data_IF_811604036542
#
_entry.id   IF_811604036542
#
_cell.length_a   1.000
_cell.length_b   1.000
_cell.length_c   1.000
_cell.angle_alpha   90.00
_cell.angle_beta   90.00
_cell.angle_gamma   90.00
#
_symmetry.space_group_name_H-M   'P 1'
#
loop_
_entity.id
_entity.type
_entity.pdbx_description
1 polymer ?
#
# COMPACT_ATOMS: atom_id res chain seq x y z
N UNK A 1 -18.37 -20.49 29.87
CA UNK A 1 -18.18 -18.98 28.95
C UNK A 1 -16.89 -18.45 28.58
N UNK A 2 -17.17 -18.37 27.34
CA UNK A 2 -16.43 -17.03 26.49
C UNK A 2 -15.70 -17.71 24.98
N UNK A 3 -17.16 -17.33 24.28
CA UNK A 3 -16.66 -17.18 22.82
C UNK A 3 -15.48 -16.86 22.61
N UNK A 4 -14.56 -17.46 21.95
CA UNK A 4 -13.64 -16.65 21.14
C UNK A 4 -14.15 -15.71 20.28
N UNK A 5 -14.07 -14.17 20.75
CA UNK A 5 -14.32 -13.47 19.52
C UNK A 5 -13.53 -14.12 18.38
N UNK A 6 -14.08 -14.27 16.75
CA UNK A 6 -13.54 -14.40 15.85
C UNK A 6 -12.36 -12.87 16.06
N UNK A 7 -11.43 -12.92 15.75
CA UNK A 7 -10.61 -11.89 15.79
C UNK A 7 -10.69 -10.97 14.39
N UNK A 8 -11.26 -10.33 14.33
CA UNK A 8 -11.75 -9.43 13.42
C UNK A 8 -10.71 -9.01 12.34
N UNK A 9 -10.92 -9.44 10.82
CA UNK A 9 -10.17 -10.04 9.74
C UNK A 9 -9.20 -8.83 9.46
N UNK A 10 -9.48 -7.52 9.88
CA UNK A 10 -8.98 -6.31 10.03
C UNK A 10 -9.19 -5.79 11.11
N UNK A 11 -8.58 -5.02 12.10
CA UNK A 11 -8.68 -3.83 13.26
C UNK A 11 -7.20 -2.26 12.79
N UNK A 12 -7.79 -1.83 13.52
CA UNK A 12 -6.71 -0.71 14.17
C UNK A 12 -5.83 -1.28 15.60
N UNK A 13 -4.67 -0.71 15.33
CA UNK A 13 -4.01 -0.88 16.12
C UNK A 13 -3.77 0.49 16.84
N UNK A 14 -3.94 0.52 18.16
CA UNK A 14 -3.72 1.77 18.71
C UNK A 14 -5.09 2.51 18.84
N UNK A 15 -5.07 4.04 19.35
CA UNK A 15 -6.02 5.06 19.97
C UNK A 15 -5.78 5.91 18.43
N UNK A 16 -7.08 6.64 17.79
CA UNK A 16 -6.51 7.46 16.99
C UNK A 16 -5.98 8.83 17.51
N UNK A 17 -5.56 8.99 16.49
CA UNK A 17 -4.35 10.23 17.01
C UNK A 17 -4.84 11.37 16.26
N UNK A 18 -5.43 11.48 16.11
CA UNK A 18 -6.77 12.77 15.44
C UNK A 18 -8.17 12.44 15.08
N UNK A 19 -8.79 13.15 15.28
CA UNK A 19 -10.31 13.21 14.67
C UNK A 19 -10.15 14.86 13.71
N UNK A 20 -10.80 14.46 12.64
CA UNK A 20 -10.89 15.58 11.91
C UNK A 20 -12.30 16.17 11.89
N UNK A 21 -12.30 17.60 11.22
CA UNK A 21 -13.89 18.11 11.45
C UNK A 21 -15.10 17.28 10.61
N UNK A 22 -14.79 16.48 9.65
CA UNK A 22 -15.46 15.15 9.04
C UNK A 22 -15.87 13.88 9.96
N UNK A 23 -15.18 14.12 10.85
CA UNK A 23 -15.35 13.10 11.62
C UNK A 23 -14.61 11.27 11.68
N UNK A 24 -13.31 12.08 10.46
CA UNK A 24 -12.17 10.45 10.27
C UNK A 24 -11.45 10.86 11.20
N UNK A 25 -11.74 9.41 12.03
CA UNK A 25 -10.50 9.19 12.82
C UNK A 25 -9.35 8.61 12.26
N UNK A 26 -8.20 9.29 12.93
CA UNK A 26 -6.41 8.78 11.75
C UNK A 26 -6.05 7.85 13.29
N UNK A 27 -4.93 7.02 12.24
CA UNK A 27 -4.40 5.99 12.78
C UNK A 27 -2.97 6.43 12.41
N UNK A 28 -2.48 5.13 12.64
CA UNK A 28 -0.48 5.31 12.47
C UNK A 28 -0.30 3.80 12.61
N UNK A 29 -1.59 2.68 12.52
CA UNK A 29 -1.24 1.36 12.17
C UNK A 29 -2.16 0.57 12.31
N UNK A 30 -2.68 -0.55 11.64
CA UNK A 30 -3.99 -1.49 11.31
C UNK A 30 -3.40 -3.04 11.19
N UNK A 31 -4.02 -3.91 11.57
CA UNK A 31 -3.46 -5.59 11.51
C UNK A 31 -4.42 -6.14 10.21
N UNK A 32 -4.32 -6.64 9.29
CA UNK A 32 -5.08 -7.40 8.55
C UNK A 32 -4.28 -8.66 8.13
N UNK A 33 -5.30 -9.96 8.25
CA UNK A 33 -5.04 -11.11 7.97
C UNK A 33 -3.92 -11.31 8.88
N UNK A 34 -3.84 -11.40 9.97
CA UNK A 34 -1.86 -11.38 10.81
C UNK A 34 -0.71 -10.04 10.38
N UNK A 35 -1.08 -10.02 9.49
CA UNK A 35 0.02 -8.81 9.03
C UNK A 35 -0.24 -7.40 9.25
N UNK A 36 0.95 -6.42 10.09
CA UNK A 36 0.84 -5.40 10.45
C UNK A 36 1.53 -4.13 9.51
N UNK A 37 0.24 -3.23 9.10
CA UNK A 37 0.59 -2.20 8.45
C UNK A 37 0.76 -1.40 9.30
N UNK A 38 2.29 -0.15 8.76
CA UNK A 38 2.60 1.21 9.53
C UNK A 38 2.15 2.36 8.10
N UNK A 39 2.41 3.23 9.11
CA UNK A 39 2.68 4.36 7.51
C UNK A 39 3.70 4.64 7.40
N UNK A 40 4.05 5.08 6.13
CA UNK A 40 5.32 4.39 4.55
C UNK A 40 5.47 2.88 4.62
N UNK A 41 5.08 2.04 4.91
CA UNK A 41 5.02 0.19 4.66
C UNK A 41 3.72 0.95 3.26
N UNK A 42 4.74 0.06 2.19
CA UNK A 42 4.02 0.04 0.91
C UNK A 42 3.43 -1.68 0.58
N UNK A 43 2.32 -1.58 0.17
CA UNK A 43 0.98 -2.98 0.12
C UNK A 43 0.61 -3.42 -1.50
N UNK A 44 0.73 -4.59 -1.59
CA UNK A 44 -0.26 -4.16 -2.56
C UNK A 44 -1.87 -4.33 -2.46
N UNK A 45 -2.53 -4.25 -3.06
CA UNK A 45 -3.92 -4.04 -3.54
C UNK A 45 -4.28 -4.64 -4.65
N UNK A 46 -5.66 -5.33 -4.53
CA UNK A 46 -6.52 -6.27 -5.13
C UNK A 46 -6.51 -5.45 -6.28
N UNK A 47 -6.45 -5.88 -7.40
CA UNK A 47 -7.01 -5.35 -9.06
C UNK A 47 -7.87 -5.48 -9.36
N UNK A 48 -8.65 -4.26 -10.22
CA UNK A 48 -10.50 -4.84 -10.53
C UNK A 48 -10.70 -5.99 -11.29
N UNK A 49 -9.74 -7.03 -11.61
CA UNK A 49 -9.77 -8.35 -12.43
C UNK A 49 -8.76 -9.17 -11.73
N UNK A 50 -8.94 -10.63 -11.29
CA UNK A 50 -8.36 -11.16 -10.79
C UNK A 50 -6.95 -11.76 -12.10
N UNK A 51 -7.14 -11.58 -12.89
CA UNK A 51 -6.03 -12.10 -14.25
C UNK A 51 -4.69 -10.69 -14.20
N UNK A 52 -5.28 -9.54 -13.42
CA UNK A 52 -4.43 -8.59 -13.55
C UNK A 52 -3.25 -8.56 -12.32
N UNK A 53 -2.39 -7.99 -12.52
CA UNK A 53 -1.04 -8.04 -11.35
C UNK A 53 -1.61 -7.20 -10.17
N UNK A 54 -1.40 -7.22 -8.77
CA UNK A 54 -1.69 -6.30 -7.90
C UNK A 54 -0.90 -5.23 -7.96
N UNK A 55 -1.94 -4.07 -7.82
CA UNK A 55 -1.14 -2.95 -7.97
C UNK A 55 -0.70 -2.38 -6.49
N UNK A 56 0.96 -1.47 -6.17
CA UNK A 56 1.09 -0.97 -5.53
C UNK A 56 1.23 -0.09 -4.79
N UNK A 57 0.98 0.36 -3.77
CA UNK A 57 0.79 1.37 -3.32
C UNK A 57 1.88 2.08 -1.89
N UNK A 58 2.30 3.25 -1.39
CA UNK A 58 2.87 3.76 -0.05
C UNK A 58 1.57 4.23 0.43
N UNK A 59 1.47 3.51 2.35
CA UNK A 59 0.42 4.14 3.22
C UNK A 59 0.74 5.20 3.56
N UNK A 60 0.32 6.17 3.41
CA UNK A 60 0.55 7.57 3.69
C UNK A 60 -0.22 8.29 4.71
N UNK A 61 -1.10 8.01 4.82
CA UNK A 61 -2.21 7.94 5.14
C UNK A 61 -3.51 6.62 5.74
N UNK A 62 -4.03 6.83 7.05
CA UNK A 62 -4.98 5.74 7.37
C UNK A 62 -6.38 5.94 8.39
N UNK A 63 -7.53 5.86 8.00
CA UNK A 63 -7.84 6.52 8.89
C UNK A 63 -9.71 5.76 8.78
N UNK A 64 -10.56 6.22 10.08
CA UNK A 64 -11.75 5.32 9.80
C UNK A 64 -13.05 6.89 9.52
N UNK A 65 -13.71 6.03 8.52
CA UNK A 65 -14.71 7.27 8.80
C UNK A 65 -16.13 7.27 9.47
N UNK A 66 -16.55 8.05 9.84
CA UNK A 66 -17.93 8.24 10.51
C UNK A 66 -19.09 6.97 10.29
N UNK A 67 -18.57 6.32 8.69
CA UNK A 67 -19.46 4.89 8.72
C UNK A 67 -19.12 3.58 9.24
N UNK A 68 -17.65 4.20 9.81
CA UNK A 68 -16.98 2.75 9.72
C UNK A 68 -15.77 1.85 9.14
N UNK A 69 -16.02 2.91 7.79
CA UNK A 69 -14.96 2.12 6.76
C UNK A 69 -14.00 2.31 7.44
N UNK A 70 -12.98 1.59 7.33
CA UNK A 70 -11.51 1.36 7.46
C UNK A 70 -10.72 1.61 6.23
N UNK A 71 -10.12 3.39 5.65
CA UNK A 71 -9.27 3.79 4.49
C UNK A 71 -8.04 3.97 4.53
N UNK A 72 -7.36 3.62 3.50
CA UNK A 72 -5.66 3.86 3.34
C UNK A 72 -5.90 5.14 2.18
N UNK A 73 -4.85 5.54 2.33
CA UNK A 73 -4.42 6.59 0.77
C UNK A 73 -3.11 6.91 0.96
N UNK A 74 -2.49 6.70 -0.48
CA UNK A 74 -0.92 7.10 -0.85
C UNK A 74 -0.69 7.34 -2.01
N UNK A 75 0.62 7.57 -2.63
CA UNK A 75 1.02 7.42 -4.02
C UNK A 75 0.91 5.84 -4.41
N UNK A 76 0.52 5.82 -5.86
CA UNK A 76 0.78 4.51 -6.45
C UNK A 76 2.19 4.48 -6.70
N UNK A 77 2.82 3.20 -6.99
CA UNK A 77 3.80 2.46 -7.41
C UNK A 77 3.59 1.79 -9.02
N UNK A 78 4.33 2.34 -9.80
CA UNK A 78 4.22 1.97 -11.00
C UNK A 78 5.58 0.90 -11.83
N UNK A 79 5.23 -0.59 -11.97
CA UNK A 79 6.27 -0.94 -12.32
C UNK A 79 5.97 -0.42 -13.94
N UNK A 80 7.46 -0.94 -14.68
CA UNK A 80 7.25 -0.65 -16.27
C UNK A 80 5.93 -0.98 -16.99
N UNK A 81 5.81 -1.82 -16.65
CA UNK A 81 4.74 -3.01 -17.26
C UNK A 81 3.39 -1.95 -17.19
N UNK A 82 3.02 -1.32 -16.42
CA UNK A 82 1.91 -0.57 -15.71
C UNK A 82 2.16 0.96 -16.04
N UNK A 83 3.25 1.39 -16.92
CA UNK A 83 3.17 2.76 -17.73
C UNK A 83 3.21 2.65 -19.09
N UNK A 84 2.25 3.91 -19.47
CA UNK A 84 1.90 4.02 -20.57
C UNK A 84 3.46 3.51 -21.62
N UNK A 85 2.97 2.70 -23.02
CA UNK A 85 4.45 2.45 -23.65
C UNK A 85 5.22 3.57 -24.30
N UNK A 86 6.66 3.85 -24.12
CA UNK A 86 7.58 4.61 -24.38
C UNK A 86 7.16 5.66 -23.31
N UNK A 87 6.62 6.04 -22.40
CA UNK A 87 6.78 6.53 -21.26
C UNK A 87 7.63 6.40 -19.91
N UNK A 88 8.22 4.94 -19.95
CA UNK A 88 9.18 4.44 -18.61
C UNK A 88 10.14 5.29 -19.14
N UNK A 89 11.55 5.21 -18.11
CA UNK A 89 12.85 5.31 -18.62
C UNK A 89 13.43 4.15 -19.47
N UNK A 90 14.30 4.68 -20.11
CA UNK A 90 14.85 4.40 -21.62
C UNK A 90 16.24 4.29 -21.40
N UNK A 91 16.44 5.31 -20.43
CA UNK A 91 18.54 5.22 -20.00
C UNK A 91 18.60 5.80 -18.36
N UNK A 92 18.82 4.99 -17.61
CA UNK A 92 18.76 3.39 -17.73
C UNK A 92 17.65 3.01 -18.04
N UNK A 93 17.06 1.87 -18.81
CA UNK A 93 15.92 1.44 -18.78
C UNK A 93 16.08 0.97 -17.01
N UNK A 94 14.45 0.88 -17.02
CA UNK A 94 13.84 -0.01 -15.65
C UNK A 94 14.52 -1.41 -15.52
N UNK A 95 14.66 -1.68 -14.62
CA UNK A 95 15.27 -2.93 -13.92
C UNK A 95 14.02 -3.56 -13.72
N UNK A 96 14.43 -5.22 -13.88
CA UNK A 96 12.47 -5.87 -13.92
C UNK A 96 11.82 -5.65 -12.37
N UNK A 97 12.54 -5.10 -11.35
CA UNK A 97 11.88 -5.39 -10.00
C UNK A 97 11.96 -3.93 -9.51
N UNK A 98 12.20 -2.80 -10.51
CA UNK A 98 12.15 -1.62 -10.11
C UNK A 98 10.74 -1.11 -10.24
N UNK A 99 10.46 0.42 -9.85
CA UNK A 99 8.67 0.91 -9.45
C UNK A 99 9.00 2.17 -9.34
N UNK A 100 8.17 2.96 -10.23
CA UNK A 100 8.45 4.35 -10.22
C UNK A 100 7.09 4.40 -9.01
N UNK A 101 8.05 5.91 -7.82
CA UNK A 101 7.15 6.29 -7.24
C UNK A 101 6.06 7.32 -8.22
N UNK A 102 4.68 7.43 -7.84
CA UNK A 102 3.57 8.38 -8.87
C UNK A 102 3.30 9.67 -7.95
N UNK A 103 3.05 10.75 -8.34
CA UNK A 103 2.49 11.69 -8.17
C UNK A 103 1.08 11.58 -7.84
N UNK A 104 0.34 10.19 -8.57
CA UNK A 104 -0.67 9.86 -8.79
C UNK A 104 -1.38 9.37 -7.03
N UNK A 105 -1.84 9.82 -6.36
CA UNK A 105 -2.49 9.68 -4.87
C UNK A 105 -3.61 9.50 -4.53
N UNK A 106 -4.69 8.27 -4.07
CA UNK A 106 -5.92 8.43 -3.60
C UNK A 106 -6.05 7.38 -2.67
N UNK A 107 -7.20 7.60 -2.28
CA UNK A 107 -7.91 6.70 -1.26
C UNK A 107 -8.45 5.21 -1.24
N UNK A 108 -8.27 4.23 -0.97
CA UNK A 108 -8.41 2.85 -1.03
C UNK A 108 -9.32 1.96 0.41
N UNK A 109 -10.30 1.50 0.16
CA UNK A 109 -10.36 0.78 1.76
C UNK A 109 -9.27 -0.33 1.94
N UNK A 110 -9.52 -0.68 3.37
CA UNK A 110 -8.31 -1.34 3.63
C UNK A 110 -8.54 -3.03 3.08
N UNK A 111 -9.75 -3.62 2.88
CA UNK A 111 -10.34 -4.36 2.39
C UNK A 111 -9.69 -4.90 1.14
N UNK A 112 -9.10 -3.87 0.20
CA UNK A 112 -8.43 -4.02 -1.13
C UNK A 112 -6.93 -4.79 -0.51
N UNK A 113 -6.30 -4.09 0.23
CA UNK A 113 -4.89 -4.67 0.61
C UNK A 113 -4.64 -6.03 1.05
N UNK A 114 -3.69 -6.42 0.37
CA UNK A 114 -3.54 -7.83 0.21
C UNK A 114 -2.22 -8.61 0.81
N UNK A 115 -1.42 -7.76 1.01
CA UNK A 115 -0.54 -7.91 1.81
C UNK A 115 1.00 -6.88 1.52
N UNK A 116 1.77 -6.90 2.58
CA UNK A 116 3.31 -5.78 2.30
C UNK A 116 4.02 -6.17 1.21
N UNK A 117 4.40 -4.73 1.05
CA UNK A 117 5.62 -5.29 -0.10
C UNK A 117 6.63 -4.57 0.27
N UNK A 118 7.76 -5.06 0.82
CA UNK A 118 9.10 -4.53 0.82
C UNK A 118 9.76 -4.01 -0.65
N UNK A 119 9.75 -2.43 -0.67
CA UNK A 119 10.38 -1.31 -1.19
C UNK A 119 11.72 -0.72 -0.79
N UNK A 120 12.76 -0.96 -1.64
CA UNK A 120 13.87 -0.24 -1.37
C UNK A 120 14.32 1.18 -1.98
N UNK A 121 13.93 2.03 -1.27
CA UNK A 121 14.45 3.61 -1.79
C UNK A 121 15.96 3.69 -2.36
N UNK A 122 16.27 3.34 -3.69
CA UNK A 122 17.74 3.70 -4.27
C UNK A 122 17.69 5.03 -4.65
N UNK A 123 18.82 5.55 -3.99
CA UNK A 123 18.90 7.23 -5.17
C UNK A 123 20.22 6.75 -6.06
N UNK A 124 20.80 5.92 -6.70
CA UNK A 124 21.58 5.37 -7.74
C UNK A 124 20.62 4.63 -8.05
N UNK A 125 20.71 4.39 -9.60
CA UNK A 125 19.80 2.92 -10.74
C UNK A 125 20.56 1.16 -9.48
N UNK A 126 19.88 0.75 -9.71
CA UNK A 126 20.74 -0.28 -9.04
C UNK A 126 21.67 -0.83 -9.21
N UNK A 127 22.93 -1.61 -8.87
CA UNK A 127 24.26 -2.15 -9.50
C UNK A 127 23.94 -3.09 -10.47
N UNK A 128 24.12 -2.77 -11.11
CA UNK A 128 24.41 -4.37 -12.17
C UNK A 128 24.39 -5.28 -11.44
N UNK A 129 24.13 -6.40 -11.61
CA UNK A 129 23.37 -7.93 -11.13
C UNK A 129 23.28 -7.91 -9.58
N UNK A 130 22.14 -7.35 -9.12
CA UNK A 130 21.43 -7.45 -7.93
C UNK A 130 20.01 -8.34 -7.83
N UNK A 131 19.76 -8.65 -9.23
CA UNK A 131 19.20 -9.61 -9.00
C UNK A 131 19.14 -10.91 -8.66
N UNK A 132 18.55 -11.27 -7.56
CA UNK A 132 18.84 -12.78 -6.82
C UNK A 132 18.54 -13.64 -7.67
N UNK A 133 18.79 -14.99 -7.99
CA UNK A 133 18.31 -16.08 -8.74
C UNK A 133 17.41 -16.45 -8.73
#
# INVERSE_FOLDING_TARGET
AAAAAAAAKEAWIGQAVQVDRDGRAFYTSFRKNGDVFRLKDCATLKPETEAADPYLAQIVSMWQEPGGDMMIKGPWLYRERDVPKGKAPKNPPMGAREVLLSDWCDANPIESVMQRASILFSAAPPPAGLDPP
#
